data_IF_539971597605
#
_entry.id   IF_539971597605
#
_cell.length_a   1.000
_cell.length_b   1.000
_cell.length_c   1.000
_cell.angle_alpha   90.00
_cell.angle_beta   90.00
_cell.angle_gamma   90.00
#
_symmetry.space_group_name_H-M   'P 1'
#
loop_
_entity.id
_entity.type
_entity.pdbx_description
1 polymer ?
#
# COMPACT_ATOMS: atom_id res chain seq x y z
N UNK A 1 8.71 -8.65 -7.60
CA UNK A 1 10.26 -7.79 -8.46
C UNK A 1 10.03 -7.09 -9.56
N UNK A 2 9.46 -7.50 -10.81
CA UNK A 2 9.46 -7.42 -12.03
C UNK A 2 8.49 -5.76 -11.82
N UNK A 3 7.46 -5.91 -11.02
CA UNK A 3 6.46 -4.93 -10.55
C UNK A 3 7.13 -3.51 -10.59
N UNK A 4 8.36 -3.90 -9.06
CA UNK A 4 9.12 -2.80 -8.47
C UNK A 4 10.20 -1.98 -9.19
N UNK A 5 11.11 -2.84 -10.37
CA UNK A 5 12.17 -2.36 -11.03
C UNK A 5 11.05 -2.01 -12.10
N UNK A 6 9.68 -2.41 -13.23
CA UNK A 6 9.34 -1.59 -13.77
C UNK A 6 8.34 -0.29 -13.58
N UNK A 7 7.74 -0.36 -12.47
CA UNK A 7 6.73 0.99 -11.66
C UNK A 7 7.00 1.79 -10.30
N UNK A 8 8.28 1.14 -9.58
CA UNK A 8 9.23 1.80 -8.97
C UNK A 8 7.99 1.89 -7.54
N UNK A 9 7.74 3.18 -7.03
CA UNK A 9 6.34 3.60 -5.96
C UNK A 9 5.19 4.34 -6.94
N UNK A 10 4.33 3.62 -7.11
CA UNK A 10 3.49 4.24 -8.60
C UNK A 10 1.93 4.51 -7.10
N UNK A 11 0.97 5.12 -8.06
CA UNK A 11 -0.10 5.55 -7.78
C UNK A 11 -0.76 4.51 -6.79
N UNK A 12 -0.83 3.27 -7.98
CA UNK A 12 -1.46 2.33 -7.53
C UNK A 12 -1.28 1.46 -6.45
N UNK A 13 0.03 1.33 -6.73
CA UNK A 13 0.83 0.57 -5.22
C UNK A 13 0.26 1.43 -4.01
N UNK A 14 0.07 2.65 -4.06
CA UNK A 14 -0.52 3.92 -2.60
C UNK A 14 -1.37 3.24 -2.59
N UNK A 15 -2.22 3.11 -3.28
CA UNK A 15 -3.72 3.41 -3.05
C UNK A 15 -3.61 1.89 -2.20
N UNK A 16 -3.49 0.70 -3.18
CA UNK A 16 -3.39 -0.76 -2.49
C UNK A 16 -3.41 -0.93 -1.50
N UNK A 17 -2.01 -0.58 -1.15
CA UNK A 17 -0.69 -0.48 0.15
C UNK A 17 -1.95 0.10 1.50
N UNK A 18 -2.29 1.17 1.11
CA UNK A 18 -2.76 2.40 1.72
C UNK A 18 -4.00 1.67 2.52
N UNK A 19 -4.77 1.21 1.67
CA UNK A 19 -5.95 0.49 1.85
C UNK A 19 -5.68 -0.67 3.11
N UNK A 20 -4.88 -1.24 2.52
CA UNK A 20 -4.61 -2.63 3.25
C UNK A 20 -3.91 -2.26 4.57
N UNK A 21 -2.77 -1.26 4.74
CA UNK A 21 -2.72 -0.87 6.18
C UNK A 21 -4.18 -0.08 6.97
N UNK A 22 -5.03 0.70 6.32
CA UNK A 22 -6.04 1.12 7.25
C UNK A 22 -6.67 -0.06 7.60
N UNK A 23 -7.22 -1.34 6.72
CA UNK A 23 -8.02 -2.25 6.96
C UNK A 23 -7.63 -3.72 7.59
N UNK A 24 -6.08 -3.18 8.46
CA UNK A 24 -5.18 -3.84 9.27
C UNK A 24 -5.61 -5.37 8.25
N UNK A 25 -5.21 -5.49 6.68
CA UNK A 25 -5.01 -6.54 6.05
C UNK A 25 -3.83 -6.52 5.31
N UNK A 26 -2.76 -5.86 6.02
CA UNK A 26 -1.27 -6.08 5.75
C UNK A 26 -0.77 -7.28 6.38
N UNK A 27 -0.64 -8.42 5.11
CA UNK A 27 -0.15 -9.72 5.62
C UNK A 27 1.27 -9.88 6.24
N UNK A 28 2.02 -10.44 7.26
CA UNK A 28 3.55 -9.86 7.52
C UNK A 28 4.47 -10.90 6.44
N UNK A 29 5.55 -10.38 6.49
CA UNK A 29 6.46 -10.21 5.44
C UNK A 29 7.19 -12.35 5.52
N UNK A 30 7.07 -12.74 6.85
CA UNK A 30 6.82 -14.19 7.43
C UNK A 30 5.64 -14.93 6.48
N UNK A 31 4.51 -14.38 6.87
CA UNK A 31 3.14 -14.90 5.85
C UNK A 31 2.64 -14.71 4.69
N UNK A 32 3.57 -14.01 4.14
CA UNK A 32 3.36 -13.33 2.37
C UNK A 32 2.96 -14.92 1.62
N UNK A 33 3.45 -16.13 1.76
CA UNK A 33 3.01 -17.36 1.56
C UNK A 33 1.91 -17.84 1.28
N UNK A 34 1.00 -16.87 2.30
CA UNK A 34 -0.36 -17.41 2.72
C UNK A 34 -1.15 -16.36 1.68
N UNK A 35 -1.11 -15.39 0.83
CA UNK A 35 -1.61 -15.04 -0.23
C UNK A 35 -0.95 -15.03 -1.15
N UNK A 36 0.33 -16.19 -1.72
CA UNK A 36 1.16 -16.66 -2.92
C UNK A 36 -0.04 -16.60 -4.06
N UNK A 37 0.57 -15.67 -5.00
CA UNK A 37 -0.29 -15.77 -6.25
C UNK A 37 -1.43 -14.63 -6.31
N UNK A 38 -1.88 -14.20 -5.53
CA UNK A 38 -2.44 -13.06 -5.35
C UNK A 38 -1.88 -11.34 -5.85
N UNK A 39 -3.36 -10.47 -5.95
CA UNK A 39 -2.38 -9.38 -7.27
C UNK A 39 -1.96 -8.17 -5.58
N UNK A 40 -2.66 -8.59 -4.12
CA UNK A 40 -1.43 -7.71 -3.11
C UNK A 40 -0.48 -8.54 -2.72
N UNK A 41 0.05 -9.58 -2.96
CA UNK A 41 1.51 -10.36 -2.77
C UNK A 41 2.34 -9.19 -2.99
N UNK A 42 2.10 -8.89 -4.85
CA UNK A 42 2.67 -8.29 -5.20
C UNK A 42 2.86 -7.04 -5.06
N UNK A 43 2.18 -6.27 -4.75
CA UNK A 43 1.72 -5.19 -4.05
C UNK A 43 2.93 -4.75 -3.20
N UNK A 44 2.41 -6.08 -2.45
CA UNK A 44 3.23 -5.93 -0.29
C UNK A 44 4.31 -6.14 -0.68
N UNK A 45 4.69 -6.85 -1.57
CA UNK A 45 6.06 -7.48 -2.07
C UNK A 45 7.02 -6.59 -2.72
N UNK A 46 5.95 -5.33 -4.00
CA UNK A 46 6.67 -3.97 -4.24
C UNK A 46 6.76 -3.22 -3.46
N UNK A 47 6.19 -3.26 -2.29
CA UNK A 47 6.07 -2.21 -0.67
C UNK A 47 7.11 -2.17 -0.03
N UNK A 48 7.63 -3.78 -0.13
CA UNK A 48 8.68 -4.30 0.60
C UNK A 48 9.99 -3.58 0.12
N UNK A 49 10.70 -3.94 -1.18
CA UNK A 49 11.23 -3.57 -1.96
C UNK A 49 11.83 -1.62 -1.99
N UNK A 50 10.79 -1.49 -2.11
CA UNK A 50 10.69 0.18 -2.29
C UNK A 50 11.10 0.86 -0.41
N UNK A 51 10.59 0.12 0.54
CA UNK A 51 11.43 0.25 1.77
C UNK A 51 12.90 -0.09 2.11
N UNK A 52 13.20 -1.34 1.37
CA UNK A 52 14.40 -1.69 1.55
C UNK A 52 15.46 -0.57 0.61
N UNK A 53 15.16 -0.38 -0.49
CA UNK A 53 15.44 0.76 -1.43
C UNK A 53 15.72 2.01 -1.00
N UNK A 54 14.92 2.30 -0.42
CA UNK A 54 14.97 3.75 0.76
C UNK A 54 15.59 3.64 2.03
N UNK A 55 15.49 2.53 2.91
CA UNK A 55 15.97 2.38 3.50
C UNK A 55 17.79 2.40 4.08
N UNK A 56 18.05 0.77 2.94
CA UNK A 56 19.39 0.87 3.10
C UNK A 56 19.78 0.74 1.76
N UNK A 57 18.93 1.47 0.60
CA UNK A 57 19.62 1.87 -0.67
C UNK A 57 19.54 1.23 -1.87
N UNK A 58 19.15 1.06 -2.87
CA UNK A 58 18.35 0.00 -4.12
C UNK A 58 19.34 -1.30 -4.65
N UNK A 59 20.60 -0.99 -4.15
CA UNK A 59 21.44 -2.21 -4.68
C UNK A 59 21.85 -3.25 -3.34
N UNK A 60 20.98 -3.29 -2.46
CA UNK A 60 21.04 -3.95 -1.36
C UNK A 60 19.83 -4.78 -1.64
N UNK A 61 18.69 -4.65 -2.73
CA UNK A 61 17.98 -5.80 -3.45
C UNK A 61 18.42 -6.67 -3.99
N UNK A 62 19.01 -6.29 -4.57
CA UNK A 62 20.17 -7.44 -5.99
C UNK A 62 21.43 -8.31 -4.74
N UNK A 63 21.59 -7.59 -3.46
CA UNK A 63 22.64 -8.23 -2.77
C UNK A 63 21.84 -9.41 -1.67
N UNK A 64 20.03 -8.95 -1.35
CA UNK A 64 19.80 -9.99 -0.59
C UNK A 64 19.31 -11.22 -1.67
N UNK A 65 19.12 -10.93 -2.68
CA UNK A 65 18.92 -12.08 -4.27
C UNK A 65 20.14 -12.79 -3.83
N UNK A 66 20.78 -12.27 -4.53
CA UNK A 66 22.39 -13.02 -4.36
C UNK A 66 22.58 -14.09 -3.11
N UNK A 67 22.31 -13.50 -2.30
CA UNK A 67 22.91 -13.74 -0.79
C UNK A 67 21.64 -15.02 -0.34
N UNK A 68 20.19 -14.97 -1.27
CA UNK A 68 19.60 -16.48 -0.88
C UNK A 68 19.65 -17.84 -1.18
N UNK A 69 19.84 -18.76 -0.31
CA UNK A 69 20.42 -19.91 -0.95
C UNK A 69 18.65 -20.98 -0.51
N UNK A 70 18.97 -21.90 -1.32
CA UNK A 70 17.78 -23.14 -1.49
C UNK A 70 17.47 -23.45 0.01
N UNK A 71 18.03 -23.20 0.99
CA UNK A 71 17.74 -23.65 2.66
C UNK A 71 16.68 -22.56 3.26
N UNK A 72 17.81 -21.04 2.74
CA UNK A 72 17.18 -20.45 3.92
C UNK A 72 16.22 -18.82 3.09
N UNK A 73 15.97 -19.29 2.18
CA UNK A 73 15.14 -18.45 1.13
C UNK A 73 15.81 -16.69 1.12
N UNK A 74 14.30 -16.18 1.29
CA UNK A 74 14.44 -14.61 1.62
C UNK A 74 14.70 -14.12 3.10
N UNK A 75 14.41 -14.80 4.09
CA UNK A 75 15.00 -14.75 5.27
C UNK A 75 16.39 -14.65 5.55
N UNK A 76 17.16 -16.14 5.02
CA UNK A 76 18.28 -15.88 4.73
C UNK A 76 19.22 -14.89 3.94
N UNK A 77 18.57 -14.58 3.09
CA UNK A 77 19.10 -13.26 2.68
C UNK A 77 18.93 -11.89 2.98
N UNK A 78 17.92 -11.51 3.76
CA UNK A 78 17.62 -10.77 4.58
C UNK A 78 18.70 -10.49 6.10
N UNK A 79 18.73 -11.45 6.40
CA UNK A 79 19.52 -11.54 7.93
C UNK A 79 21.19 -11.25 7.47
N UNK A 80 21.67 -12.07 6.31
CA UNK A 80 22.56 -11.73 6.17
C UNK A 80 23.12 -10.67 5.42
N UNK A 81 22.34 -10.05 4.44
CA UNK A 81 22.95 -8.52 4.03
C UNK A 81 22.21 -6.99 4.88
N UNK A 82 21.54 -7.53 5.22
CA UNK A 82 20.80 -6.37 6.16
C UNK A 82 21.01 -6.26 8.03
N UNK A 83 21.66 -7.38 8.24
CA UNK A 83 21.80 -7.91 9.58
C UNK A 83 21.07 -7.35 10.59
N UNK A 84 19.09 -7.62 9.85
CA UNK A 84 17.86 -7.81 10.58
C UNK A 84 17.22 -8.73 10.77
N UNK A 85 16.85 -9.20 11.79
CA UNK A 85 15.98 -10.45 11.52
C UNK A 85 14.40 -9.89 10.60
N UNK A 86 14.04 -11.27 10.21
CA UNK A 86 12.87 -11.06 9.17
C UNK A 86 11.57 -10.21 10.14
N UNK A 87 11.38 -10.36 11.49
CA UNK A 87 10.80 -10.10 12.13
C UNK A 87 10.61 -8.71 12.38
N UNK A 88 11.77 -8.21 13.04
CA UNK A 88 11.93 -6.88 12.55
C UNK A 88 11.86 -6.20 11.91
N UNK A 89 12.70 -6.54 10.51
CA UNK A 89 12.16 -6.30 8.91
C UNK A 89 10.85 -5.71 8.55
N UNK A 90 9.94 -6.73 8.88
CA UNK A 90 8.77 -6.44 9.41
C UNK A 90 8.04 -5.29 10.52
N UNK A 91 8.33 -5.19 11.51
CA UNK A 91 7.99 -3.78 12.29
C UNK A 91 8.63 -2.55 11.61
N UNK A 92 9.42 -2.51 10.95
CA UNK A 92 10.17 -1.38 10.61
C UNK A 92 9.55 -0.81 9.25
N UNK A 93 9.29 -2.08 8.31
CA UNK A 93 8.42 -2.08 7.09
C UNK A 93 6.65 -1.39 7.62
N UNK A 94 6.36 -1.97 8.17
CA UNK A 94 5.06 -1.29 8.48
C UNK A 94 5.31 -0.12 9.32
N UNK A 95 5.97 0.35 10.13
CA UNK A 95 6.55 1.50 10.41
C UNK A 95 6.81 2.85 9.74
N UNK A 96 7.32 2.38 9.06
CA UNK A 96 7.60 2.84 7.37
C UNK A 96 6.20 3.81 7.11
N UNK A 97 5.32 2.42 6.46
CA UNK A 97 4.08 3.01 6.03
C UNK A 97 3.39 3.70 6.56
N UNK A 98 3.47 3.79 7.62
CA UNK A 98 2.91 4.30 8.88
C UNK A 98 2.80 6.05 8.97
N UNK A 99 3.94 5.85 9.17
CA UNK A 99 4.67 7.42 8.39
C UNK A 99 4.75 7.87 7.72
N UNK A 100 4.52 7.23 6.13
CA UNK A 100 4.47 7.87 4.68
C UNK A 100 3.36 8.16 4.69
N UNK A 101 1.73 7.65 5.54
CA UNK A 101 0.94 7.83 5.15
C UNK A 101 0.52 8.79 6.00
N UNK A 102 0.84 8.83 6.86
CA UNK A 102 0.70 9.78 7.72
C UNK A 102 0.71 11.30 7.50
N UNK A 103 2.00 11.12 6.45
CA UNK A 103 2.53 12.65 6.10
C UNK A 103 2.16 12.85 4.81
N UNK A 104 1.60 12.09 3.58
CA UNK A 104 0.62 12.46 2.71
C UNK A 104 -0.92 12.42 3.74
N UNK A 105 -1.65 12.63 4.62
CA UNK A 105 -2.54 13.09 4.87
C UNK A 105 -2.74 14.11 5.63
N UNK A 106 -1.85 14.53 6.27
CA UNK A 106 -1.30 16.00 7.24
C UNK A 106 -0.65 16.64 5.58
N UNK A 107 -0.43 16.24 4.72
CA UNK A 107 -0.66 17.58 3.49
C UNK A 107 -2.12 17.79 3.21
N UNK A 108 -2.41 16.63 2.73
CA UNK A 108 -4.17 16.83 2.30
C UNK A 108 -4.92 17.56 3.61
N UNK A 109 -4.81 17.32 4.83
CA UNK A 109 -5.44 18.23 5.64
C UNK A 109 -5.25 19.80 5.28
N UNK A 110 -4.13 20.10 5.09
CA UNK A 110 -3.75 21.51 4.39
C UNK A 110 -4.44 21.79 3.39
N UNK A 111 -5.35 21.09 2.63
CA UNK A 111 -5.72 21.70 1.21
C UNK A 111 -6.13 23.03 1.27
N UNK A 112 -5.87 23.94 0.59
CA UNK A 112 -5.98 25.76 0.92
C UNK A 112 -7.68 25.64 0.99
N UNK A 113 -7.92 26.89 2.11
CA UNK A 113 -9.41 27.43 2.03
C UNK A 113 -10.22 27.32 0.96
N UNK A 114 -9.48 27.54 -0.13
CA UNK A 114 -10.54 27.92 -1.58
C UNK A 114 -10.52 26.65 -2.10
N UNK A 115 -10.66 25.13 -1.46
CA UNK A 115 -11.04 24.21 -2.39
C UNK A 115 -12.52 24.20 -2.57
N UNK A 116 -12.70 24.75 -3.77
CA UNK A 116 -14.26 24.54 -4.55
C UNK A 116 -14.98 22.50 -4.70
N UNK A 117 -15.57 22.27 -4.08
CA UNK A 117 -16.22 21.09 -3.88
C UNK A 117 -17.34 21.26 -5.37
N UNK A 118 -16.00 20.51 -6.54
CA UNK A 118 -17.03 20.50 -7.94
C UNK A 118 -18.16 19.18 -7.84
N UNK A 119 -18.17 18.45 -7.75
CA UNK A 119 -19.81 17.51 -7.12
C UNK A 119 -20.76 17.88 -6.52
N UNK A 120 -21.69 18.78 -7.33
CA UNK A 120 -23.27 18.75 -6.49
C UNK A 120 -23.65 17.37 -6.68
N UNK A 121 -23.76 16.33 -6.11
CA UNK A 121 -24.80 15.33 -6.05
C UNK A 121 -26.47 15.80 -5.88
N UNK A 122 -27.00 15.70 -7.10
CA UNK A 122 -28.32 16.15 -7.53
C UNK A 122 -29.26 15.05 -6.81
N UNK A 123 -29.89 15.14 -6.41
CA UNK A 123 -30.85 13.76 -5.86
C UNK A 123 -31.57 14.32 -6.66
N UNK A 124 -32.00 12.79 -7.18
CA UNK A 124 -32.92 12.63 -8.44
C UNK A 124 -33.49 11.31 -7.73
N UNK A 125 -35.19 11.85 -7.16
CA UNK A 125 -36.04 10.35 -6.49
C UNK A 125 -36.34 10.95 -4.92
N UNK A 126 -37.93 11.36 -5.24
CA UNK A 126 -39.05 10.82 -5.99
C UNK A 126 -39.74 12.17 -5.91
N UNK A 127 -40.20 12.64 -7.14
CA UNK A 127 -42.09 13.32 -7.41
C UNK A 127 -42.58 12.44 -7.85
N UNK A 128 -43.18 11.52 -7.47
CA UNK A 128 -44.19 10.53 -7.29
C UNK A 128 -45.47 10.10 -6.21
N UNK A 129 -46.14 11.13 -5.66
CA UNK A 129 -46.99 11.76 -5.63
C UNK A 129 -48.18 12.81 -4.97
N UNK A 130 -48.59 13.53 -6.00
CA UNK A 130 -49.81 14.07 -6.12
C UNK A 130 -49.84 15.18 -7.05
N UNK A 131 -50.99 14.41 -8.23
CA UNK A 131 -52.00 15.13 -8.70
C UNK A 131 -52.88 14.03 -8.92
N UNK A 132 -54.02 14.16 -8.07
CA UNK A 132 -55.38 13.55 -8.28
C UNK A 132 -56.53 14.36 -7.16
N UNK A 133 -56.37 15.32 -7.30
CA UNK A 133 -58.48 16.25 -7.21
C UNK A 133 -58.31 17.33 -8.67
N UNK A 134 -59.45 17.11 -8.47
CA UNK A 134 -60.46 18.11 -9.40
C UNK A 134 -59.97 18.55 -10.96
N UNK A 135 -61.20 17.75 -12.02
CA UNK A 135 -61.69 18.98 -12.79
C UNK A 135 -62.93 17.85 -12.76
N UNK A 136 -64.52 18.50 -12.68
CA UNK A 136 -65.61 18.25 -12.76
C UNK A 136 -65.98 17.29 -14.21
#
# INVERSE_FOLDING_TARGET
MAEYFSLGWDVETQMMIGDALFNERLVSIQDLALIEGTYLMYKEGQSIMYFIAQTYGEKKIGEIFYSMNLRQGLKGGIEKVLHVSLDELNLMWRDFLRRKYWSLWAQKRRIPEAAIMVTKHTDYVLMSSMVSSYIR
#
